data_IF_786244293392
#
_entry.id   IF_786244293392
#
_cell.length_a   1.000
_cell.length_b   1.000
_cell.length_c   1.000
_cell.angle_alpha   90.00
_cell.angle_beta   90.00
_cell.angle_gamma   90.00
#
_symmetry.space_group_name_H-M   'P 1'
#
loop_
_entity.id
_entity.type
_entity.pdbx_description
1 polymer ?
#
# COMPACT_ATOMS: atom_id res chain seq x y z
N UNK A 1 -21.72 1.93 -25.83
CA UNK A 1 -20.73 0.89 -25.69
C UNK A 1 -19.80 0.88 -25.58
N UNK A 2 -18.81 0.18 -24.90
CA UNK A 2 -17.35 -0.31 -24.52
C UNK A 2 -16.88 -1.00 -25.64
N UNK A 3 -15.92 -0.61 -26.58
CA UNK A 3 -15.40 -1.48 -27.93
C UNK A 3 -14.08 -1.71 -27.56
N UNK A 4 -13.53 -2.48 -27.91
CA UNK A 4 -12.10 -3.13 -28.03
C UNK A 4 -11.05 -2.26 -28.65
N UNK A 5 -11.65 -1.76 -29.63
CA UNK A 5 -10.81 -0.29 -30.45
C UNK A 5 -10.66 1.23 -29.56
N UNK A 6 -11.47 1.05 -28.02
CA UNK A 6 -11.38 2.61 -27.54
C UNK A 6 -10.03 2.90 -26.98
N UNK A 7 -9.68 3.93 -27.06
CA UNK A 7 -8.35 4.67 -26.31
C UNK A 7 -8.72 4.65 -24.67
N UNK A 8 -8.21 4.62 -23.92
CA UNK A 8 -7.33 4.68 -22.21
C UNK A 8 -8.96 5.73 -21.76
N UNK A 9 -8.25 6.84 -22.66
CA UNK A 9 -9.45 7.50 -22.05
C UNK A 9 -10.92 7.56 -22.82
N UNK A 10 -11.36 7.00 -23.97
CA UNK A 10 -12.31 6.50 -24.37
C UNK A 10 -13.13 5.57 -23.37
N UNK A 11 -12.33 4.60 -22.67
CA UNK A 11 -12.85 3.83 -22.19
C UNK A 11 -13.34 4.45 -20.13
N UNK A 12 -12.40 4.98 -20.30
CA UNK A 12 -12.43 5.93 -18.62
C UNK A 12 -14.32 6.58 -18.90
N UNK A 13 -14.15 7.66 -19.97
CA UNK A 13 -15.58 8.00 -20.04
C UNK A 13 -16.63 7.41 -20.26
N UNK A 14 -16.31 5.98 -21.21
CA UNK A 14 -17.80 5.36 -20.84
C UNK A 14 -17.86 4.64 -20.16
N UNK A 15 -16.77 4.14 -19.11
CA UNK A 15 -17.15 3.50 -17.50
C UNK A 15 -17.61 4.62 -16.58
N UNK A 16 -17.19 6.07 -16.89
CA UNK A 16 -17.84 6.38 -16.08
C UNK A 16 -19.49 6.67 -16.14
N UNK A 17 -19.99 6.64 -17.43
CA UNK A 17 -21.40 6.98 -18.02
C UNK A 17 -22.24 5.64 -17.38
N UNK A 18 -21.77 4.40 -17.42
CA UNK A 18 -22.04 3.23 -16.37
C UNK A 18 -21.56 3.28 -15.41
N UNK A 19 -21.19 3.73 -14.86
CA UNK A 19 -21.00 3.99 -13.07
C UNK A 19 -22.25 4.71 -12.59
N UNK A 20 -22.13 5.79 -13.31
CA UNK A 20 -23.57 6.60 -12.88
C UNK A 20 -24.39 5.96 -13.13
N UNK A 21 -25.08 5.34 -13.92
CA UNK A 21 -25.89 4.19 -14.25
C UNK A 21 -26.12 2.71 -13.25
N UNK A 22 -24.80 2.41 -12.67
CA UNK A 22 -25.17 0.86 -12.01
C UNK A 22 -25.17 1.33 -10.54
N UNK A 23 -24.56 2.21 -9.82
CA UNK A 23 -23.82 2.61 -8.54
C UNK A 23 -25.02 2.26 -7.89
N UNK A 24 -25.80 2.69 -7.66
CA UNK A 24 -26.93 2.23 -6.78
C UNK A 24 -27.13 0.75 -7.01
N UNK A 25 -27.72 0.55 -7.72
CA UNK A 25 -27.81 -1.18 -8.57
C UNK A 25 -26.84 -2.28 -7.70
N UNK A 26 -25.61 -1.76 -7.71
CA UNK A 26 -24.18 -2.17 -6.77
C UNK A 26 -24.56 -2.44 -5.38
N UNK A 27 -24.93 -1.19 -5.12
CA UNK A 27 -24.76 -1.23 -3.61
C UNK A 27 -26.05 -1.97 -3.05
N UNK A 28 -26.99 -1.67 -3.27
CA UNK A 28 -28.43 -2.72 -2.76
C UNK A 28 -27.92 -3.91 -3.02
N UNK A 29 -27.22 -4.37 -4.29
CA UNK A 29 -26.77 -5.74 -4.71
C UNK A 29 -25.63 -6.06 -3.33
N UNK A 30 -24.62 -5.08 -2.99
CA UNK A 30 -23.70 -5.54 -1.41
C UNK A 30 -24.47 -5.53 -0.20
N UNK A 31 -25.36 -4.80 -0.02
CA UNK A 31 -26.38 -5.09 0.80
C UNK A 31 -26.99 -6.09 1.10
N UNK A 32 -27.40 -6.44 0.04
CA UNK A 32 -28.60 -7.99 0.29
C UNK A 32 -27.44 -8.82 0.64
N UNK A 33 -26.36 -9.05 -0.02
CA UNK A 33 -25.36 -10.11 0.11
C UNK A 33 -24.96 -10.12 1.43
N UNK A 34 -24.40 -8.79 1.42
CA UNK A 34 -24.17 -8.85 3.49
C UNK A 34 -25.08 -9.55 4.10
N UNK A 35 -26.47 -8.63 4.34
CA UNK A 35 -27.36 -9.39 4.51
C UNK A 35 -27.94 -11.04 4.82
N UNK A 36 -27.31 -11.25 3.54
CA UNK A 36 -28.21 -12.65 3.63
C UNK A 36 -26.33 -13.74 4.05
N UNK A 37 -25.67 -13.43 4.49
CA UNK A 37 -24.69 -13.82 5.15
C UNK A 37 -24.53 -13.82 6.78
N UNK A 38 -25.25 -12.89 7.43
CA UNK A 38 -25.94 -12.25 8.55
C UNK A 38 -26.37 -14.00 9.35
N UNK A 39 -25.50 -14.43 10.16
CA UNK A 39 -26.55 -16.06 10.90
C UNK A 39 -27.19 -14.77 11.88
N UNK A 40 -28.53 -15.65 12.04
CA UNK A 40 -29.74 -15.41 13.15
C UNK A 40 -29.35 -16.57 14.46
N UNK A 41 -29.44 -15.75 15.37
CA UNK A 41 -29.56 -16.89 16.43
C UNK A 41 -30.26 -18.33 16.47
N UNK A 42 -29.65 -19.57 16.25
CA UNK A 42 -30.13 -20.97 16.42
C UNK A 42 -29.76 -21.09 14.73
N UNK A 43 -29.49 -20.33 14.01
CA UNK A 43 -29.52 -20.72 12.56
C UNK A 43 -28.05 -21.39 12.70
N UNK A 44 -28.08 -22.93 11.93
CA UNK A 44 -26.80 -23.27 11.54
C UNK A 44 -27.29 -23.17 9.83
N UNK A 45 -26.14 -22.30 9.17
CA UNK A 45 -26.46 -22.69 7.83
C UNK A 45 -25.06 -22.92 7.46
N UNK A 46 -25.25 -24.18 6.65
CA UNK A 46 -23.77 -24.22 5.36
C UNK A 46 -23.63 -22.97 4.38
N UNK A 47 -22.34 -22.44 4.80
CA UNK A 47 -22.59 -20.96 4.08
C UNK A 47 -22.31 -21.49 2.73
N UNK A 48 -23.29 -21.73 1.69
CA UNK A 48 -23.80 -21.90 0.53
C UNK A 48 -22.71 -20.79 -0.66
N UNK A 49 -21.16 -20.86 -0.72
CA UNK A 49 -20.83 -20.34 -1.20
C UNK A 49 -20.12 -18.89 -0.70
N UNK A 50 -18.87 -18.78 -0.18
CA UNK A 50 -17.84 -17.68 0.07
C UNK A 50 -18.18 -16.90 -1.00
N UNK A 51 -18.65 -16.99 -2.33
CA UNK A 51 -18.44 -16.43 -3.39
C UNK A 51 -19.89 -15.76 -4.01
N UNK A 52 -20.38 -15.10 -4.50
CA UNK A 52 -21.50 -14.71 -5.63
C UNK A 52 -21.59 -13.69 -6.51
N UNK A 53 -21.74 -14.06 -7.93
CA UNK A 53 -21.81 -13.08 -8.86
C UNK A 53 -22.36 -12.65 -9.56
N UNK A 54 -23.02 -11.61 -9.81
CA UNK A 54 -24.23 -10.68 -10.20
C UNK A 54 -23.74 -10.00 -11.87
N UNK A 55 -24.62 -10.27 -12.46
CA UNK A 55 -24.67 -9.44 -13.91
C UNK A 55 -25.53 -8.37 -14.17
N UNK A 56 -24.66 -7.08 -14.35
CA UNK A 56 -25.50 -5.80 -14.18
C UNK A 56 -25.19 -6.00 -15.90
N UNK A 57 -26.41 -5.22 -16.65
CA UNK A 57 -26.61 -4.50 -18.08
C UNK A 57 -26.69 -3.11 -17.94
N UNK A 58 -26.13 -2.64 -18.81
CA UNK A 58 -26.24 -1.19 -18.75
C UNK A 58 -27.15 -0.64 -20.47
N UNK A 59 -27.88 0.98 -20.15
CA UNK A 59 -28.73 1.12 -21.16
C UNK A 59 -27.66 1.38 -22.71
N UNK A 60 -26.53 1.22 -22.38
CA UNK A 60 -25.09 0.99 -23.43
C UNK A 60 -25.27 0.44 -23.82
N UNK A 61 -25.78 -1.25 -23.43
CA UNK A 61 -25.67 -2.84 -23.71
C UNK A 61 -24.29 -3.19 -22.96
N UNK A 62 -23.56 -2.68 -22.00
CA UNK A 62 -22.48 -3.02 -21.51
C UNK A 62 -23.00 -4.12 -20.70
N UNK A 63 -22.05 -5.51 -20.33
CA UNK A 63 -22.47 -6.26 -18.99
C UNK A 63 -20.91 -5.97 -18.49
N UNK A 64 -21.19 -5.41 -17.16
CA UNK A 64 -20.25 -5.43 -15.69
C UNK A 64 -20.88 -7.19 -14.81
N UNK A 65 -20.01 -7.35 -14.27
CA UNK A 65 -19.65 -8.37 -13.47
C UNK A 65 -19.42 -7.90 -12.00
N UNK A 66 -20.63 -8.06 -11.15
CA UNK A 66 -20.35 -8.00 -9.74
C UNK A 66 -20.35 -9.29 -9.15
N UNK A 67 -18.49 -8.94 -8.56
CA UNK A 67 -18.45 -10.89 -8.00
C UNK A 67 -18.39 -10.14 -6.41
N UNK A 68 -18.84 -10.73 -5.25
CA UNK A 68 -19.20 -10.37 -4.07
C UNK A 68 -18.49 -11.69 -3.29
N UNK A 69 -17.36 -11.39 -2.37
CA UNK A 69 -16.66 -11.99 -1.91
C UNK A 69 -17.01 -12.14 -0.23
N UNK A 70 -17.01 -13.06 0.60
CA UNK A 70 -16.84 -13.03 1.76
C UNK A 70 -15.60 -13.25 2.54
N UNK A 71 -14.60 -11.83 2.94
CA UNK A 71 -13.72 -11.72 3.27
C UNK A 71 -13.53 -12.51 5.18
N UNK A 72 -14.56 -12.94 5.27
CA UNK A 72 -14.47 -13.82 6.84
C UNK A 72 -15.29 -12.64 8.09
N UNK A 73 -14.78 -13.48 8.50
CA UNK A 73 -15.55 -13.00 10.40
C UNK A 73 -14.65 -12.16 11.11
N UNK A 74 -14.56 -11.01 12.01
CA UNK A 74 -14.25 -10.46 12.99
C UNK A 74 -14.62 -10.46 14.05
N UNK A 75 -13.82 -11.47 14.66
CA UNK A 75 -14.35 -11.54 16.55
C UNK A 75 -14.19 -10.03 17.11
N UNK A 76 -13.67 -9.25 16.61
CA UNK A 76 -13.33 -8.19 17.58
C UNK A 76 -14.27 -7.06 17.09
N UNK A 77 -15.21 -6.81 16.11
CA UNK A 77 -16.12 -6.00 15.65
C UNK A 77 -17.48 -6.40 15.77
N UNK A 78 -17.78 -6.62 17.12
CA UNK A 78 -19.56 -7.37 17.42
C UNK A 78 -19.86 -8.11 16.39
N UNK A 79 -19.27 -9.40 15.51
CA UNK A 79 -19.59 -10.02 14.30
C UNK A 79 -19.83 -9.11 13.17
N UNK A 80 -19.77 -8.19 12.42
CA UNK A 80 -19.65 -7.55 11.45
C UNK A 80 -18.92 -8.53 10.52
N UNK A 81 -19.57 -8.88 9.38
CA UNK A 81 -19.15 -9.29 8.18
C UNK A 81 -18.19 -8.24 7.23
N UNK A 82 -17.26 -9.05 6.78
CA UNK A 82 -15.91 -8.29 5.83
C UNK A 82 -16.72 -8.81 4.54
N UNK A 83 -17.35 -7.72 3.92
CA UNK A 83 -17.64 -8.27 2.19
C UNK A 83 -16.87 -7.37 1.29
N UNK A 84 -15.46 -8.02 0.31
CA UNK A 84 -15.31 -7.82 -0.63
C UNK A 84 -16.17 -7.52 -2.12
N UNK A 85 -15.73 -7.01 -2.66
CA UNK A 85 -17.06 -6.79 -3.91
C UNK A 85 -15.84 -6.28 -5.23
N UNK A 86 -16.43 -7.52 -6.54
CA UNK A 86 -15.76 -6.37 -7.43
C UNK A 86 -16.27 -6.39 -8.65
N UNK A 87 -16.51 -5.18 -9.65
CA UNK A 87 -17.43 -4.50 -10.22
C UNK A 87 -16.04 -4.71 -11.71
N UNK A 88 -16.63 -5.18 -12.77
CA UNK A 88 -15.32 -5.60 -13.96
C UNK A 88 -16.34 -6.21 -14.95
N UNK A 89 -15.80 -5.91 -16.14
CA UNK A 89 -15.96 -6.54 -17.48
C UNK A 89 -14.51 -6.45 -18.44
N UNK A 90 -14.93 -8.12 -19.29
CA UNK A 90 -14.16 -8.45 -19.83
C UNK A 90 -13.89 -7.13 -20.83
N UNK A 91 -12.77 -7.47 -21.55
CA UNK A 91 -12.51 -6.46 -23.23
C UNK A 91 -11.96 -7.18 -23.70
N UNK A 92 -12.56 -7.60 -25.01
CA UNK A 92 -11.93 -8.51 -25.72
C UNK A 92 -11.30 -7.57 -27.00
N UNK A 93 -10.20 -7.69 -26.81
CA UNK A 93 -9.69 -7.14 -28.06
C UNK A 93 -8.45 -8.01 -29.11
N UNK A 94 -9.27 -8.53 -30.41
CA UNK A 94 -8.81 -9.79 -30.58
C UNK A 94 -8.75 -11.38 -30.03
N UNK A 95 -7.53 -11.53 -29.82
CA UNK A 95 -7.12 -13.13 -29.35
C UNK A 95 -6.75 -12.93 -27.49
N UNK A 96 -6.51 -11.42 -27.46
CA UNK A 96 -6.15 -10.54 -25.90
C UNK A 96 -7.29 -10.18 -25.39
N UNK A 97 -7.77 -10.67 -24.11
CA UNK A 97 -8.83 -10.21 -23.20
C UNK A 97 -8.09 -9.81 -21.99
N UNK A 98 -7.87 -7.92 -21.75
CA UNK A 98 -7.83 -6.80 -20.87
C UNK A 98 -9.48 -7.46 -19.91
N UNK A 99 -9.47 -7.06 -18.63
CA UNK A 99 -10.26 -6.64 -17.54
C UNK A 99 -10.29 -5.17 -17.25
N UNK A 100 -11.56 -4.60 -17.14
CA UNK A 100 -12.06 -3.38 -16.96
C UNK A 100 -12.30 -3.95 -15.60
N UNK A 101 -11.85 -3.12 -14.47
CA UNK A 101 -11.96 -2.77 -12.87
C UNK A 101 -12.72 -1.82 -12.19
N UNK A 102 -14.20 -1.62 -12.44
CA UNK A 102 -14.14 -0.34 -11.35
C UNK A 102 -14.49 -0.40 -10.12
N UNK A 103 -14.26 0.88 -9.50
CA UNK A 103 -14.52 0.85 -7.96
C UNK A 103 -15.99 1.85 -8.00
N UNK A 104 -16.88 1.51 -7.09
CA UNK A 104 -18.34 2.17 -6.55
C UNK A 104 -18.22 3.04 -5.57
N UNK A 105 -17.13 2.85 -5.10
CA UNK A 105 -17.20 3.34 -3.65
C UNK A 105 -15.94 4.01 -3.12
N UNK A 106 -15.67 5.15 -2.45
CA UNK A 106 -16.44 5.94 -2.58
C UNK A 106 -16.71 6.96 -3.70
N UNK A 107 -16.06 6.78 -4.53
CA UNK A 107 -15.53 7.47 -5.72
C UNK A 107 -14.95 6.48 -7.21
N UNK A 108 -15.40 7.18 -8.41
CA UNK A 108 -15.34 6.41 -9.28
C UNK A 108 -13.60 6.55 -9.63
N UNK A 109 -13.90 5.30 -10.23
CA UNK A 109 -11.95 4.62 -10.51
C UNK A 109 -12.10 3.72 -11.36
N UNK A 110 -11.13 3.12 -12.59
CA UNK A 110 -11.00 2.37 -13.53
C UNK A 110 -9.92 1.46 -13.21
N UNK A 111 -9.67 0.61 -13.16
CA UNK A 111 -8.36 -0.07 -13.66
C UNK A 111 -8.50 -0.93 -14.29
N UNK A 112 -7.70 -1.00 -15.36
CA UNK A 112 -7.05 -1.67 -16.64
C UNK A 112 -6.34 -3.22 -16.39
N UNK A 113 -6.58 -4.19 -15.59
CA UNK A 113 -5.27 -5.58 -16.33
C UNK A 113 -5.35 -5.75 -17.85
N UNK A 114 -4.15 -5.69 -17.92
CA UNK A 114 -4.04 -5.91 -19.39
C UNK A 114 -3.59 -7.30 -19.73
N UNK A 115 -3.97 -7.99 -20.79
CA UNK A 115 -3.56 -9.54 -21.22
C UNK A 115 -2.35 -9.75 -20.89
N UNK A 116 -1.10 -8.91 -21.08
CA UNK A 116 -0.15 -9.10 -20.91
C UNK A 116 0.58 -9.42 -19.71
N UNK A 117 -0.07 -7.92 -18.91
CA UNK A 117 0.00 -8.27 -17.41
C UNK A 117 -0.25 -9.85 -17.04
N UNK A 118 -1.72 -9.74 -16.87
CA UNK A 118 -2.10 -11.05 -16.76
C UNK A 118 -1.22 -12.34 -17.07
N UNK A 119 -0.99 -12.27 -18.21
CA UNK A 119 -0.30 -13.39 -18.24
C UNK A 119 1.44 -13.59 -17.86
N UNK A 120 1.85 -12.50 -17.40
CA UNK A 120 2.72 -12.48 -17.01
C UNK A 120 2.65 -12.80 -15.06
N UNK A 121 1.82 -12.60 -14.68
CA UNK A 121 0.78 -12.90 -13.09
C UNK A 121 0.52 -14.12 -13.09
N UNK A 122 0.43 -14.47 -14.42
CA UNK A 122 0.03 -16.30 -14.63
C UNK A 122 2.01 -16.96 -14.20
N UNK A 123 2.93 -16.81 -14.59
CA UNK A 123 3.65 -17.20 -15.08
C UNK A 123 4.85 -16.94 -14.28
N UNK A 124 4.80 -16.05 -13.61
CA UNK A 124 5.72 -15.48 -12.43
C UNK A 124 5.20 -15.57 -10.89
N UNK A 125 3.96 -15.79 -10.56
CA UNK A 125 3.41 -15.93 -8.90
C UNK A 125 2.35 -16.82 -9.11
N UNK A 126 1.59 -17.32 -9.85
CA UNK A 126 0.59 -18.41 -9.79
C UNK A 126 1.16 -20.03 -10.14
N UNK A 127 2.18 -19.29 -11.63
CA UNK A 127 2.19 -20.98 -11.87
C UNK A 127 3.57 -21.58 -10.83
N UNK A 128 4.38 -20.24 -10.74
CA UNK A 128 5.39 -20.97 -9.70
C UNK A 128 5.57 -20.96 -8.52
N UNK A 129 4.39 -20.77 -7.79
CA UNK A 129 4.06 -20.49 -6.54
C UNK A 129 2.79 -21.79 -6.08
N UNK A 130 2.50 -22.47 -7.43
CA UNK A 130 1.30 -23.26 -7.82
C UNK A 130 -0.06 -22.95 -7.15
N UNK A 131 -0.36 -21.96 -7.18
CA UNK A 131 -1.27 -20.89 -6.34
C UNK A 131 -2.73 -21.90 -6.93
N UNK A 132 -3.42 -22.74 -5.81
CA UNK A 132 -4.80 -22.95 -6.12
C UNK A 132 -6.03 -22.23 -5.85
N UNK A 133 -6.18 -21.44 -7.31
CA UNK A 133 -7.57 -20.74 -7.36
C UNK A 133 -8.66 -20.73 -6.42
N UNK A 134 -9.18 -21.83 -6.83
CA UNK A 134 -10.38 -22.45 -5.89
C UNK A 134 -11.49 -21.55 -7.23
N UNK A 135 -11.50 -22.03 -8.81
CA UNK A 135 -12.26 -21.19 -9.29
C UNK A 135 -12.15 -19.76 -9.73
N UNK A 136 -11.32 -19.11 -8.70
CA UNK A 136 -11.40 -17.25 -9.12
C UNK A 136 -10.87 -17.79 -10.28
N UNK A 137 -11.12 -16.40 -11.07
CA UNK A 137 -10.16 -15.91 -12.18
C UNK A 137 -8.78 -15.15 -11.73
N UNK A 138 -8.34 -15.55 -12.36
CA UNK A 138 -6.87 -14.32 -11.99
C UNK A 138 -6.60 -13.31 -12.58
N UNK A 139 -7.32 -12.71 -12.99
CA UNK A 139 -7.55 -10.81 -12.69
C UNK A 139 -8.05 -10.53 -11.28
N UNK A 140 -9.48 -11.24 -10.85
CA UNK A 140 -9.93 -11.11 -9.70
C UNK A 140 -8.83 -11.39 -8.48
N UNK A 141 -8.23 -12.76 -8.88
CA UNK A 141 -7.34 -13.25 -7.49
C UNK A 141 -5.93 -12.01 -7.28
N UNK A 142 -5.76 -11.49 -8.30
CA UNK A 142 -4.74 -10.54 -8.35
C UNK A 142 -5.18 -8.82 -7.17
N UNK A 143 -6.81 -8.96 -8.23
CA UNK A 143 -7.42 -7.85 -7.00
C UNK A 143 -7.61 -7.63 -6.18
N UNK A 144 -7.93 -8.82 -5.77
CA UNK A 144 -8.55 -9.27 -4.45
C UNK A 144 -7.26 -9.69 -2.97
N UNK A 145 -5.82 -10.08 -3.91
CA UNK A 145 -5.00 -10.59 -2.87
C UNK A 145 -3.89 -9.24 -2.59
N UNK A 146 -4.21 -8.40 -3.60
CA UNK A 146 -3.38 -6.84 -3.48
C UNK A 146 -4.00 -5.92 -3.23
N UNK A 147 -5.01 -5.67 -2.20
CA UNK A 147 -5.46 -4.79 -1.91
C UNK A 147 -4.57 -3.65 -1.29
N UNK A 148 -3.27 -4.11 -0.46
CA UNK A 148 -2.56 -3.59 0.03
C UNK A 148 -1.04 -2.56 -1.15
N UNK A 149 -1.59 -3.07 -2.32
CA UNK A 149 -0.73 -1.81 -3.28
C UNK A 149 -0.26 -0.11 -2.76
N UNK A 150 0.52 -0.23 -2.84
CA UNK A 150 0.75 1.23 -2.79
C UNK A 150 2.01 1.47 -3.86
N UNK A 151 2.26 3.20 -3.98
CA UNK A 151 3.05 3.54 -5.20
C UNK A 151 4.14 3.86 -4.56
N UNK A 152 5.16 3.62 -5.29
CA UNK A 152 6.26 3.65 -5.22
C UNK A 152 7.54 4.86 -5.48
N UNK A 153 8.09 5.73 -4.80
CA UNK A 153 8.92 6.66 -5.22
C UNK A 153 10.28 5.95 -5.91
N UNK A 154 10.46 4.87 -5.76
CA UNK A 154 11.66 4.23 -6.60
C UNK A 154 11.23 4.21 -8.29
N UNK A 155 12.51 5.01 -9.01
CA UNK A 155 12.28 5.23 -10.30
C UNK A 155 13.15 4.19 -10.93
N UNK A 156 13.00 3.32 -11.94
CA UNK A 156 14.27 2.51 -12.13
C UNK A 156 15.02 3.72 -13.15
N UNK A 157 16.14 3.46 -13.57
CA UNK A 157 17.51 3.72 -14.25
C UNK A 157 17.44 3.94 -15.73
N UNK A 158 16.79 2.73 -16.05
CA UNK A 158 16.89 2.34 -17.31
C UNK A 158 15.38 2.71 -18.20
N UNK A 159 14.15 3.76 -17.52
CA UNK A 159 13.30 4.58 -17.98
C UNK A 159 13.98 5.45 -18.71
N UNK A 160 12.88 6.28 -19.65
CA UNK A 160 13.08 7.35 -20.29
C UNK A 160 12.45 7.75 -19.69
N UNK A 161 12.22 9.71 -19.92
CA UNK A 161 11.75 11.14 -19.06
C UNK A 161 10.35 10.69 -19.32
N UNK A 162 10.19 9.91 -21.17
CA UNK A 162 8.50 10.00 -20.94
C UNK A 162 7.57 8.79 -20.32
N UNK A 163 8.88 7.75 -20.03
CA UNK A 163 7.88 6.61 -19.12
C UNK A 163 8.34 6.91 -18.08
N UNK A 164 9.18 7.78 -17.10
CA UNK A 164 8.54 8.30 -15.83
C UNK A 164 7.94 9.51 -16.02
N UNK A 165 7.48 10.00 -16.61
CA UNK A 165 6.22 10.91 -16.61
C UNK A 165 4.64 10.21 -16.65
N UNK A 166 4.56 9.08 -17.00
CA UNK A 166 3.50 8.31 -17.46
C UNK A 166 3.70 7.09 -16.62
N UNK A 167 4.30 6.37 -16.49
CA UNK A 167 4.63 4.97 -15.37
C UNK A 167 4.89 5.01 -14.18
N UNK A 168 4.41 4.31 -13.57
CA UNK A 168 4.94 4.28 -11.95
C UNK A 168 4.76 2.62 -11.91
N UNK A 169 5.67 2.76 -10.38
CA UNK A 169 5.62 0.97 -10.08
C UNK A 169 4.64 0.53 -8.91
N UNK A 170 4.28 0.13 -8.73
CA UNK A 170 2.74 -0.67 -7.56
C UNK A 170 3.64 -1.46 -7.11
N UNK A 171 4.19 -1.53 -5.36
CA UNK A 171 4.70 -2.49 -4.32
C UNK A 171 3.46 -3.26 -3.66
N UNK A 172 3.18 -4.86 -3.65
CA UNK A 172 2.46 -5.24 -3.11
C UNK A 172 2.58 -6.97 -2.58
N UNK A 173 2.85 -7.51 -1.84
CA UNK A 173 3.04 -8.88 -1.43
C UNK A 173 3.58 -9.89 -2.72
N UNK A 174 2.67 -9.63 -3.80
CA UNK A 174 2.78 -11.04 -4.81
C UNK A 174 3.88 -10.37 -6.27
N UNK A 175 4.14 -8.53 -5.84
CA UNK A 175 5.67 -8.34 -6.29
C UNK A 175 5.66 -6.33 -6.78
N UNK A 176 6.06 -6.53 -7.79
CA UNK A 176 6.55 -5.09 -8.76
C UNK A 176 5.75 -5.15 -9.59
N UNK A 177 4.45 -4.15 -9.44
CA UNK A 177 3.81 -4.06 -10.77
C UNK A 177 4.05 -2.97 -11.51
N UNK A 178 4.44 -2.51 -12.89
CA UNK A 178 4.49 -1.85 -13.25
C UNK A 178 2.97 -0.85 -14.46
N UNK A 179 2.70 -0.08 -14.10
CA UNK A 179 1.64 0.34 -14.31
C UNK A 179 1.76 2.52 -14.58
N UNK A 180 0.67 2.45 -15.55
CA UNK A 180 0.24 4.10 -15.96
C UNK A 180 -0.84 4.74 -15.89
N UNK A 181 -0.62 5.61 -14.99
CA UNK A 181 -1.85 6.33 -14.24
C UNK A 181 -2.11 7.38 -15.33
N UNK A 182 -3.40 6.99 -15.59
CA UNK A 182 -4.05 8.32 -16.78
C UNK A 182 -5.67 8.61 -16.52
N UNK A 183 -5.67 9.90 -15.51
CA UNK A 183 -6.11 10.72 -14.67
C UNK A 183 -7.13 9.37 -13.62
N UNK A 184 -8.39 9.60 -13.16
CA UNK A 184 -8.82 8.43 -12.38
C UNK A 184 -8.94 6.65 -13.54
N UNK A 185 -7.89 6.81 -13.93
CA UNK A 185 -7.48 5.03 -14.57
C UNK A 185 -6.06 5.10 -14.08
N UNK A 186 -6.10 3.57 -14.34
CA UNK A 186 -4.57 2.83 -14.20
C UNK A 186 -4.64 1.79 -14.92
N UNK A 187 -3.72 1.96 -15.70
CA UNK A 187 -3.55 0.51 -16.71
C UNK A 187 -2.28 -0.20 -16.27
N UNK A 188 -2.68 -1.49 -15.95
CA UNK A 188 -1.35 -2.51 -15.27
C UNK A 188 -0.81 -3.00 -16.80
N UNK A 189 0.78 -2.30 -16.82
CA UNK A 189 1.26 -3.04 -17.83
C UNK A 189 2.23 -4.26 -17.90
N UNK A 190 2.70 -4.91 -17.29
CA UNK A 190 3.44 -5.86 -16.67
C UNK A 190 4.15 -5.60 -15.25
N UNK A 191 4.64 -6.77 -15.13
CA UNK A 191 5.90 -6.29 -13.67
C UNK A 191 6.96 -6.06 -14.21
N UNK A 192 7.79 -5.36 -13.30
CA UNK A 192 9.40 -4.92 -13.24
C UNK A 192 9.88 -6.44 -13.65
N UNK A 193 10.85 -6.09 -15.04
CA UNK A 193 11.15 -6.89 -15.78
C UNK A 193 12.61 -6.78 -15.62
N UNK A 194 13.41 -7.35 -14.15
CA UNK A 194 14.56 -7.83 -13.89
C UNK A 194 14.41 -9.39 -13.42
N UNK A 195 15.58 -10.53 -14.11
CA UNK A 195 15.70 -11.66 -14.27
C UNK A 195 15.60 -12.09 -12.97
N UNK A 196 16.56 -11.18 -11.66
CA UNK A 196 15.98 -11.39 -10.50
C UNK A 196 15.49 -10.29 -9.84
N UNK A 197 14.16 -10.56 -9.87
CA UNK A 197 12.89 -9.59 -8.82
C UNK A 197 13.65 -9.82 -7.52
N UNK A 198 14.30 -10.53 -6.90
CA UNK A 198 15.04 -10.65 -5.60
C UNK A 198 15.64 -9.85 -5.39
N UNK A 199 16.46 -9.61 -5.82
CA UNK A 199 17.74 -8.39 -5.61
C UNK A 199 16.84 -7.03 -5.90
N UNK A 200 16.52 -6.91 -6.89
CA UNK A 200 15.69 -5.74 -7.37
C UNK A 200 14.16 -5.34 -6.36
N UNK A 201 13.58 -6.06 -6.19
CA UNK A 201 12.62 -6.52 -5.23
C UNK A 201 13.08 -6.10 -3.55
N UNK A 202 14.22 -6.62 -3.40
CA UNK A 202 15.19 -6.03 -1.99
C UNK A 202 15.33 -4.28 -2.24
N UNK A 203 16.06 -3.69 -3.39
CA UNK A 203 16.55 -3.14 -3.72
C UNK A 203 15.26 -2.14 -3.35
N UNK A 204 14.29 -2.19 -3.82
CA UNK A 204 12.92 -1.30 -4.19
C UNK A 204 12.68 -1.07 -2.57
N UNK A 205 12.37 -2.79 -1.94
CA UNK A 205 11.52 -2.33 -0.19
C UNK A 205 12.57 -1.68 0.46
N UNK A 206 13.78 -1.67 0.05
CA UNK A 206 14.82 -1.06 0.94
C UNK A 206 14.82 0.62 0.87
N UNK A 207 14.38 1.10 -0.36
CA UNK A 207 14.81 2.75 -0.71
C UNK A 207 13.32 2.85 0.13
N UNK A 208 12.08 1.99 0.00
CA UNK A 208 10.76 2.40 0.22
C UNK A 208 10.60 2.13 1.71
N UNK A 209 11.55 1.25 2.64
CA UNK A 209 11.30 1.28 3.83
C UNK A 209 12.16 2.79 4.16
N UNK A 210 13.45 2.93 3.39
CA UNK A 210 14.10 4.33 4.28
C UNK A 210 12.73 5.60 4.05
N UNK A 211 12.15 5.80 3.10
CA UNK A 211 11.20 7.10 2.98
C UNK A 211 9.93 6.78 3.92
N UNK A 212 9.16 5.39 3.72
CA UNK A 212 8.64 5.59 5.01
C UNK A 212 8.63 5.83 6.48
N UNK A 213 10.05 5.51 6.44
CA UNK A 213 10.80 6.03 8.24
C UNK A 213 11.10 7.33 8.00
N UNK A 214 11.50 7.85 6.87
CA UNK A 214 11.71 9.63 6.82
C UNK A 214 10.38 9.97 6.79
N UNK A 215 9.41 9.89 6.29
CA UNK A 215 8.20 10.61 6.77
C UNK A 215 7.48 10.44 8.01
N UNK A 216 7.83 9.48 8.87
CA UNK A 216 7.65 10.04 9.70
C UNK A 216 8.43 10.82 11.15
N UNK A 217 9.14 10.99 10.50
CA UNK A 217 10.31 12.16 11.46
C UNK A 217 9.59 13.52 11.71
N UNK A 218 8.26 14.04 10.88
CA UNK A 218 7.70 15.21 11.83
C UNK A 218 6.85 14.72 12.58
N UNK A 219 6.26 13.23 12.40
CA UNK A 219 5.22 13.22 13.81
C UNK A 219 6.33 12.89 15.28
N UNK A 220 7.34 12.30 14.79
CA UNK A 220 8.65 12.15 15.93
C UNK A 220 8.83 13.33 16.60
N UNK A 221 9.25 14.91 16.19
CA UNK A 221 9.39 15.61 16.43
C UNK A 221 9.04 15.50 17.98
N UNK A 222 7.60 15.47 18.14
CA UNK A 222 7.09 15.48 19.71
C UNK A 222 7.80 14.35 20.49
N UNK A 223 8.19 13.00 20.14
CA UNK A 223 8.68 12.34 20.89
C UNK A 223 9.87 11.79 20.54
N UNK A 224 10.94 12.00 21.72
CA UNK A 224 12.27 11.89 21.78
C UNK A 224 13.01 10.43 21.63
N UNK A 225 11.86 9.52 22.24
CA UNK A 225 12.14 8.48 21.69
C UNK A 225 12.14 8.03 20.35
N UNK A 226 10.73 8.11 19.85
CA UNK A 226 10.39 7.83 18.52
C UNK A 226 11.47 8.14 17.55
N UNK A 227 11.87 9.84 17.74
CA UNK A 227 12.82 9.89 16.83
C UNK A 227 13.98 9.47 17.05
N UNK A 228 14.76 8.86 18.40
CA UNK A 228 15.60 9.08 18.12
C UNK A 228 15.84 7.15 17.54
N UNK A 229 14.79 6.44 17.57
CA UNK A 229 14.46 5.05 17.16
C UNK A 229 14.84 4.97 15.52
N UNK A 230 14.26 6.10 14.60
CA UNK A 230 13.77 6.72 13.51
C UNK A 230 15.09 6.57 13.27
N UNK A 231 15.82 7.73 13.86
CA UNK A 231 17.21 8.16 13.60
C UNK A 231 18.35 6.90 13.72
N UNK A 232 18.14 6.33 14.69
CA UNK A 232 19.62 5.36 14.76
C UNK A 232 18.94 4.10 13.83
N UNK A 233 17.91 3.90 13.38
CA UNK A 233 17.53 2.99 12.31
C UNK A 233 18.22 3.57 11.22
N UNK A 234 17.76 4.67 10.35
CA UNK A 234 17.62 5.05 9.30
C UNK A 234 19.26 5.47 9.08
N UNK A 235 19.82 6.03 9.85
CA UNK A 235 21.52 6.93 9.65
C UNK A 235 22.16 5.88 10.39
N UNK A 236 22.31 4.39 10.57
CA UNK A 236 23.05 3.01 11.03
C UNK A 236 24.07 3.11 9.52
N UNK A 237 23.91 3.50 8.42
CA UNK A 237 24.94 3.73 7.40
C UNK A 237 24.69 5.08 6.64
N UNK A 238 25.50 6.29 7.16
CA UNK A 238 24.96 7.62 6.86
C UNK A 238 25.40 7.69 5.49
N UNK A 239 26.09 7.15 4.68
CA UNK A 239 26.90 7.11 3.40
C UNK A 239 25.50 6.47 2.30
N UNK A 240 24.93 5.28 2.69
CA UNK A 240 23.62 5.16 2.18
C UNK A 240 22.52 5.69 2.36
N UNK A 241 22.53 6.57 3.46
CA UNK A 241 21.51 6.78 3.53
C UNK A 241 21.23 8.21 2.62
N UNK A 242 22.75 9.03 3.00
CA UNK A 242 22.92 10.03 2.11
C UNK A 242 22.36 10.05 0.54
N UNK A 243 22.87 8.43 -0.10
CA UNK A 243 22.62 8.07 -1.71
C UNK A 243 21.24 7.58 -1.92
N UNK A 244 20.28 7.35 -0.50
CA UNK A 244 19.06 7.31 -0.88
C UNK A 244 18.20 8.54 -1.35
N UNK A 245 18.62 9.26 -0.08
CA UNK A 245 18.05 11.03 -0.19
C UNK A 245 18.45 11.51 -1.42
N UNK A 246 19.72 11.51 -2.30
CA UNK A 246 20.23 12.34 -3.24
C UNK A 246 19.25 11.49 -4.35
N UNK A 247 18.66 10.15 -4.52
CA UNK A 247 18.43 9.91 -5.56
C UNK A 247 17.02 9.92 -5.26
N UNK A 248 16.46 10.24 -4.41
CA UNK A 248 15.11 10.48 -3.85
C UNK A 248 15.09 12.04 -4.75
N UNK A 249 15.62 12.94 -4.43
CA UNK A 249 16.12 14.26 -4.45
C UNK A 249 15.99 14.67 -6.07
N UNK A 250 16.43 13.65 -6.91
CA UNK A 250 16.90 14.08 -8.30
C UNK A 250 15.76 13.33 -8.87
N UNK A 251 14.60 12.93 -8.35
CA UNK A 251 14.04 12.38 -9.50
C UNK A 251 12.28 12.25 -9.05
N UNK A 252 12.36 13.14 -7.68
CA UNK A 252 11.03 13.78 -7.32
C UNK A 252 10.96 15.15 -7.86
N UNK A 253 9.71 15.90 -7.87
CA UNK A 253 9.38 16.92 -8.51
C UNK A 253 8.62 17.53 -7.31
N UNK A 254 9.64 18.81 -6.78
CA UNK A 254 8.99 18.72 -5.45
C UNK A 254 9.34 20.98 -5.74
N UNK A 255 8.30 21.46 -4.81
CA UNK A 255 8.27 22.90 -5.05
C UNK A 255 9.52 23.65 -4.47
N UNK A 256 9.94 24.97 -4.79
CA UNK A 256 11.64 25.21 -4.98
C UNK A 256 11.27 25.23 -3.74
N UNK A 257 10.80 25.32 -2.60
CA UNK A 257 10.72 25.49 -0.94
C UNK A 257 11.33 24.63 0.05
N UNK A 258 10.89 23.67 -0.79
CA UNK A 258 11.15 22.33 -0.23
C UNK A 258 12.30 21.60 -0.44
N UNK A 259 12.53 21.94 -2.04
CA UNK A 259 13.91 21.49 -2.77
C UNK A 259 15.22 22.34 -2.02
N UNK A 260 15.18 23.87 -1.93
CA UNK A 260 15.86 24.41 -1.40
C UNK A 260 16.39 23.68 0.13
N UNK A 261 15.34 23.64 0.82
CA UNK A 261 15.52 22.83 2.17
C UNK A 261 15.98 21.51 2.21
N UNK A 262 15.74 20.94 1.31
CA UNK A 262 16.75 19.21 0.98
C UNK A 262 17.78 19.62 0.65
N UNK A 263 18.43 20.44 -0.25
CA UNK A 263 19.72 20.72 -1.03
C UNK A 263 20.43 21.17 0.41
N UNK A 264 20.02 22.09 1.22
CA UNK A 264 20.50 22.75 2.10
C UNK A 264 21.24 21.03 3.21
N UNK A 265 20.08 20.25 2.90
CA UNK A 265 20.14 19.70 4.47
C UNK A 265 21.38 18.48 3.69
N UNK A 266 21.41 18.02 2.24
CA UNK A 266 22.73 17.33 1.61
C UNK A 266 23.83 17.90 2.01
N UNK A 267 23.79 19.26 1.81
CA UNK A 267 25.07 20.47 1.44
C UNK A 267 25.65 20.05 3.19
N UNK A 268 24.94 20.09 4.32
CA UNK A 268 25.25 20.52 5.24
C UNK A 268 25.56 18.83 5.88
N UNK A 269 25.40 17.96 4.95
CA UNK A 269 25.13 16.33 5.53
C UNK A 269 25.93 16.40 6.81
N UNK A 270 27.43 16.29 6.41
CA UNK A 270 27.86 15.62 7.59
C UNK A 270 27.64 16.49 9.32
N UNK A 271 27.32 18.00 8.96
CA UNK A 271 27.31 18.65 10.24
C UNK A 271 26.09 18.10 10.73
N UNK A 272 24.39 17.87 10.05
CA UNK A 272 23.33 17.31 10.48
C UNK A 272 23.44 16.11 11.20
N UNK A 273 24.33 15.08 10.66
CA UNK A 273 24.72 13.82 11.50
C UNK A 273 25.77 13.64 12.58
N UNK A 274 26.29 14.76 12.51
CA UNK A 274 26.89 15.13 14.01
C UNK A 274 26.19 15.71 15.10
N UNK A 275 25.42 16.76 14.39
CA UNK A 275 24.46 17.21 15.68
C UNK A 275 23.18 16.25 15.92
N UNK A 276 23.09 15.33 14.74
CA UNK A 276 21.37 14.20 15.28
C UNK A 276 22.62 13.17 16.38
N UNK A 277 23.65 12.97 16.13
CA UNK A 277 24.52 11.91 17.21
C UNK A 277 24.49 12.79 18.22
N UNK A 278 25.05 14.31 18.69
CA UNK A 278 24.69 14.41 19.82
C UNK A 278 23.38 14.44 20.38
N UNK A 279 22.44 14.77 19.82
CA UNK A 279 20.95 14.65 20.13
C UNK A 279 20.81 12.98 20.77
N UNK A 280 21.39 12.25 20.27
CA UNK A 280 21.20 10.98 20.22
C UNK A 280 21.74 10.43 21.72
N UNK A 281 22.72 10.63 21.69
CA UNK A 281 23.38 10.47 23.20
C UNK A 281 22.99 11.04 24.27
N UNK A 282 22.54 12.72 23.84
CA UNK A 282 21.62 13.27 24.95
C UNK A 282 20.15 12.54 25.63
N UNK A 283 19.55 11.89 24.36
CA UNK A 283 18.45 11.46 24.82
C UNK A 283 18.89 9.70 25.25
N UNK A 284 19.91 9.00 25.29
CA UNK A 284 20.66 8.30 26.02
C UNK A 284 21.57 8.26 27.17
N UNK A 285 21.66 9.73 27.69
CA UNK A 285 21.42 10.09 29.26
C UNK A 285 20.64 10.43 29.94
N UNK A 286 19.58 10.92 28.87
CA UNK A 286 17.85 11.12 29.90
C UNK A 286 17.41 9.68 30.46
N UNK A 287 17.83 8.63 29.74
CA UNK A 287 17.20 7.29 29.87
C UNK A 287 17.98 6.81 30.81
N UNK A 288 18.89 6.97 31.06
CA UNK A 288 19.77 6.84 31.93
C UNK A 288 19.54 7.77 33.29
N UNK A 289 19.15 8.58 32.97
CA UNK A 289 18.63 9.52 35.00
C UNK A 289 17.27 8.96 34.87
N UNK A 290 16.51 8.98 34.15
CA UNK A 290 15.28 8.19 34.26
C UNK A 290 15.12 6.75 34.82
N UNK A 291 15.70 5.87 34.40
CA UNK A 291 15.93 4.91 35.07
C UNK A 291 16.70 5.08 36.75
N UNK A 292 15.59 4.30 37.50
CA UNK A 292 15.95 4.11 39.22
C UNK A 292 17.38 3.79 38.99
N UNK A 293 18.19 4.68 39.70
CA UNK A 293 19.56 4.29 40.49
C UNK A 293 19.14 3.26 41.03
N UNK A 294 19.65 1.91 40.64
CA UNK A 294 19.54 0.98 41.91
C UNK A 294 18.53 0.58 42.88
N UNK A 295 17.91 -0.58 42.77
CA UNK A 295 17.44 -1.00 44.08
C UNK A 295 18.09 -0.67 45.59
N UNK A 296 19.25 -0.97 45.55
CA UNK A 296 20.15 -0.69 46.48
C UNK A 296 20.28 1.28 46.76
N UNK A 297 19.51 1.50 45.62
CA UNK A 297 20.01 3.36 45.97
C UNK A 297 19.11 3.89 46.51
N UNK A 298 17.83 3.28 46.87
CA UNK A 298 16.46 3.99 46.93
C UNK A 298 16.17 3.09 48.76
N UNK A 299 17.26 1.73 48.74
CA UNK A 299 17.49 1.80 50.21
C UNK A 299 18.51 2.40 50.73
N UNK A 300 19.55 2.62 50.40
CA UNK A 300 20.40 3.71 51.05
C UNK A 300 19.70 5.03 51.46
N UNK A 301 19.09 5.48 50.82
CA UNK A 301 18.08 7.06 51.16
C UNK A 301 16.94 6.34 51.98
N UNK A 302 16.19 5.67 52.38
CA UNK A 302 15.46 5.82 53.16
C UNK A 302 16.16 5.19 54.84
N UNK A 303 16.87 4.17 54.46
CA UNK A 303 18.04 4.46 56.07
C UNK A 303 18.49 5.75 56.10
N UNK A 304 19.21 6.56 55.25
CA UNK A 304 19.30 7.69 55.79
C UNK A 304 18.44 9.13 56.13
N UNK A 305 17.09 8.62 55.59
CA UNK A 305 15.98 9.39 56.12
C UNK A 305 15.72 8.56 57.66
N UNK A 306 15.53 7.39 57.76
CA UNK A 306 15.32 6.76 59.01
C UNK A 306 16.31 7.20 60.40
N UNK A 307 17.64 7.55 60.19
CA UNK A 307 18.71 8.06 61.12
C UNK A 307 18.39 8.95 61.41
N UNK A 308 17.58 10.23 60.64
CA UNK A 308 18.16 11.65 60.51
C UNK A 308 16.25 11.65 61.71
N UNK A 309 15.19 10.60 61.69
CA UNK A 309 13.73 10.85 62.37
C UNK A 309 14.25 9.40 63.84
N UNK A 310 15.03 9.16 64.17
CA UNK A 310 15.18 8.68 65.51
C UNK A 310 16.35 9.11 66.25
N UNK A 311 16.28 10.29 66.93
CA UNK A 311 17.28 10.79 67.93
C UNK A 311 16.32 12.16 68.31
N UNK A 312 15.86 11.86 69.44
CA UNK A 312 15.26 12.59 70.70
C UNK A 312 14.20 14.08 70.32
#
# INVERSE_FOLDING_TARGET
MITPSMTDEELRAAAYQDFLEIRMRVKIALEQFAHNLKLHSGQHRAIHSLMETKTIRTKARNTWSVCFVNGGYCPKTDGNLFVNYFVYLPLHRGEHVDFLFMTILPDFYIQRISSHFLQRYKERYLDCNQVNLLGMHPALYYMYKNEDRTEVYYRPTNWTEEELKEKTILISAQGLSVVKFIDKMVVYITFLDQENLSRYKAQVYEEESYWKDFQKFPEAQKDAKLWQALYKKMYADPDKAKKYLLKFLSKTDMNKEDRDIMDKMVDNWDEIIDFQNKMSDYVDKMKKDEQPKSLFDIGVKMAKRMKRGGGD
#
